data_IF_535194992546
#
_entry.id   IF_535194992546
#
_cell.length_a   1.000
_cell.length_b   1.000
_cell.length_c   1.000
_cell.angle_alpha   90.00
_cell.angle_beta   90.00
_cell.angle_gamma   90.00
#
_symmetry.space_group_name_H-M   'P 1'
#
loop_
_entity.id
_entity.type
_entity.pdbx_description
1 polymer ?
#
# COMPACT_ATOMS: atom_id res chain seq x y z
N UNK A 1 15.78 -32.65 7.30
CA UNK A 1 14.91 -31.47 8.01
C UNK A 1 14.23 -30.16 6.72
N UNK A 2 13.26 -31.00 6.51
CA UNK A 2 12.78 -29.59 5.56
C UNK A 2 11.97 -28.54 6.43
N UNK A 3 12.50 -27.58 6.30
CA UNK A 3 12.43 -26.20 7.07
C UNK A 3 11.16 -25.61 6.77
N UNK A 4 10.83 -24.58 7.40
CA UNK A 4 9.07 -24.69 7.67
C UNK A 4 8.58 -23.67 6.31
N UNK A 5 7.51 -23.49 5.79
CA UNK A 5 6.78 -22.63 5.24
C UNK A 5 6.73 -21.84 5.79
N UNK A 6 7.02 -19.93 4.75
CA UNK A 6 6.73 -18.92 5.24
C UNK A 6 5.84 -17.82 4.67
N UNK A 7 5.26 -17.33 5.18
CA UNK A 7 4.31 -16.61 4.37
C UNK A 7 4.98 -15.05 4.15
N UNK A 8 4.76 -14.36 3.21
CA UNK A 8 5.27 -13.06 2.67
C UNK A 8 4.01 -12.28 1.70
N UNK A 9 3.43 -11.16 2.00
CA UNK A 9 2.52 -10.04 1.94
C UNK A 9 3.02 -8.84 0.97
N UNK A 10 2.75 -8.40 -0.44
CA UNK A 10 3.52 -7.49 -0.79
C UNK A 10 1.90 -6.59 -1.54
N UNK A 11 2.19 -5.28 -0.65
CA UNK A 11 1.55 -4.32 -1.21
C UNK A 11 1.89 -3.63 -2.52
N UNK A 12 0.98 -3.62 -3.53
CA UNK A 12 0.74 -3.13 -4.94
C UNK A 12 0.11 -2.24 -5.09
N UNK A 13 0.74 -0.89 -5.28
CA UNK A 13 -0.07 0.25 -5.23
C UNK A 13 -0.03 1.66 -6.85
N UNK A 14 -0.46 1.87 -7.14
CA UNK A 14 -0.16 3.07 -7.88
C UNK A 14 -1.02 4.49 -7.69
N UNK A 15 -1.29 5.29 -8.21
CA UNK A 15 -2.06 6.73 -8.55
C UNK A 15 -3.10 5.91 -9.64
N UNK A 16 -4.23 6.46 -8.55
CA UNK A 16 -5.79 5.98 -9.82
C UNK A 16 -5.73 6.85 -10.83
N UNK A 17 -6.78 6.30 -12.15
CA UNK A 17 -5.72 6.04 -13.14
C UNK A 17 -4.97 6.43 -14.15
N UNK A 18 -3.79 5.70 -13.11
CA UNK A 18 -2.88 5.57 -13.94
C UNK A 18 -1.64 3.87 -13.97
N UNK A 19 -1.43 4.35 -14.66
CA UNK A 19 -0.87 2.28 -14.91
C UNK A 19 -1.76 1.33 -14.35
N UNK A 20 -2.93 1.49 -15.14
CA UNK A 20 -3.76 0.70 -14.61
C UNK A 20 -3.34 -0.64 -15.60
N UNK A 21 -2.87 -0.42 -17.17
CA UNK A 21 -2.29 -1.62 -18.03
C UNK A 21 -0.90 -2.22 -17.65
N UNK A 22 0.11 -1.56 -16.44
CA UNK A 22 0.97 -1.79 -16.05
C UNK A 22 0.71 -2.97 -15.00
N UNK A 23 0.01 -2.28 -14.36
CA UNK A 23 -0.45 -3.38 -12.97
C UNK A 23 -1.07 -4.63 -13.22
N UNK A 24 -1.93 -4.27 -14.84
CA UNK A 24 -2.59 -5.36 -14.69
C UNK A 24 -1.44 -6.60 -15.69
N UNK A 25 -0.73 -5.94 -15.89
CA UNK A 25 0.81 -6.58 -16.40
C UNK A 25 1.28 -7.58 -14.98
N UNK A 26 1.69 -6.63 -14.05
CA UNK A 26 1.95 -6.95 -12.77
C UNK A 26 1.65 -8.15 -12.40
N UNK A 27 0.13 -7.63 -12.42
CA UNK A 27 -0.68 -9.23 -11.53
C UNK A 27 -1.32 -10.51 -12.15
N UNK A 28 -0.78 -10.39 -13.99
CA UNK A 28 -0.86 -11.05 -14.81
C UNK A 28 0.26 -11.76 -15.04
N UNK A 29 1.27 -11.42 -15.38
CA UNK A 29 2.77 -12.21 -15.42
C UNK A 29 3.75 -12.19 -14.74
N UNK A 30 3.80 -10.90 -13.59
CA UNK A 30 5.16 -10.65 -12.69
C UNK A 30 4.73 -11.37 -11.46
N UNK A 31 3.68 -11.36 -11.15
CA UNK A 31 3.28 -12.17 -9.73
C UNK A 31 3.23 -13.62 -9.81
N UNK A 32 2.40 -14.17 -10.85
CA UNK A 32 2.21 -15.64 -10.81
C UNK A 32 3.87 -16.28 -11.04
N UNK A 33 4.97 -15.53 -11.99
CA UNK A 33 6.61 -16.05 -12.15
C UNK A 33 6.98 -16.32 -10.41
N UNK A 34 7.02 -14.56 -9.79
CA UNK A 34 7.36 -14.57 -8.40
C UNK A 34 6.36 -15.80 -7.40
N UNK A 35 5.72 -16.05 -7.25
CA UNK A 35 4.74 -16.91 -6.75
C UNK A 35 5.60 -18.63 -7.24
N UNK A 36 5.58 -18.84 -8.26
CA UNK A 36 6.25 -20.08 -8.35
C UNK A 36 7.74 -20.13 -8.22
N UNK A 37 8.76 -19.09 -8.39
CA UNK A 37 10.25 -18.48 -7.84
C UNK A 37 10.07 -18.96 -6.13
N UNK A 38 8.97 -18.61 -5.45
CA UNK A 38 8.72 -18.21 -3.89
C UNK A 38 8.82 -19.61 -3.63
N UNK A 39 7.82 -20.70 -4.57
CA UNK A 39 7.68 -21.56 -4.01
C UNK A 39 8.27 -22.78 -3.91
N UNK A 40 9.32 -22.62 -4.64
CA UNK A 40 10.67 -23.57 -4.77
C UNK A 40 11.27 -22.84 -3.32
N UNK A 41 11.57 -22.19 -2.50
CA UNK A 41 12.33 -21.99 -1.33
C UNK A 41 10.84 -21.83 -0.23
N UNK A 42 9.76 -22.93 -0.41
CA UNK A 42 8.46 -22.46 0.37
C UNK A 42 8.42 -21.29 1.45
N UNK A 43 8.10 -20.10 0.28
CA UNK A 43 7.39 -19.06 0.84
C UNK A 43 6.21 -18.99 -0.16
N UNK A 44 5.01 -19.02 0.43
CA UNK A 44 3.66 -18.65 0.20
C UNK A 44 3.73 -16.89 -0.12
N UNK A 45 3.47 -16.43 -1.10
CA UNK A 45 3.64 -14.85 -1.82
C UNK A 45 2.23 -14.45 -2.10
N UNK A 46 1.46 -13.72 -1.37
CA UNK A 46 0.31 -13.34 -1.55
C UNK A 46 0.19 -12.00 -1.77
N UNK A 47 -0.69 -11.22 -3.38
CA UNK A 47 -0.48 -9.71 -3.43
C UNK A 47 -1.72 -9.06 -3.15
N UNK A 48 -1.53 -7.99 -2.46
CA UNK A 48 -2.75 -7.16 -1.94
C UNK A 48 -2.70 -5.64 -3.01
N UNK A 49 -3.42 -5.99 -3.74
CA UNK A 49 -3.64 -5.06 -5.16
C UNK A 49 -4.92 -4.00 -4.75
N UNK A 50 -4.39 -3.00 -4.04
CA UNK A 50 -5.14 -1.46 -3.15
C UNK A 50 -5.65 -0.67 -4.96
N UNK A 51 -6.27 -1.17 -5.42
CA UNK A 51 -6.57 0.00 -6.45
C UNK A 51 -7.78 1.11 -5.98
N UNK A 52 -6.86 2.22 -6.19
CA UNK A 52 -7.86 3.35 -5.58
C UNK A 52 -8.77 3.56 -6.49
N UNK A 53 -10.18 4.43 -6.01
CA UNK A 53 -10.82 5.03 -7.36
C UNK A 53 -11.40 6.57 -6.71
N UNK A 54 -12.05 7.04 -7.69
CA UNK A 54 -12.27 8.56 -7.35
C UNK A 54 -13.53 9.00 -6.57
N UNK A 55 -14.21 7.99 -5.74
CA UNK A 55 -15.29 7.88 -5.01
C UNK A 55 -14.89 7.64 -3.62
N UNK A 56 -13.33 7.15 -3.22
CA UNK A 56 -12.50 7.22 -2.20
C UNK A 56 -12.52 8.72 -1.56
N UNK A 57 -12.45 9.61 -2.47
CA UNK A 57 -12.39 10.63 -2.08
C UNK A 57 -13.23 11.99 -2.46
N UNK A 58 -14.26 11.37 -2.32
CA UNK A 58 -15.75 12.27 -2.30
C UNK A 58 -16.33 12.83 -1.30
N UNK A 59 -15.91 12.97 -0.24
CA UNK A 59 -15.82 13.63 1.13
C UNK A 59 -14.45 13.70 2.05
N UNK A 60 -14.79 14.65 3.02
CA UNK A 60 -13.20 14.22 4.04
C UNK A 60 -13.32 13.33 4.78
N UNK A 61 -14.44 12.61 5.34
CA UNK A 61 -14.62 11.19 5.89
C UNK A 61 -14.34 10.33 5.53
N UNK A 62 -14.85 9.82 3.84
CA UNK A 62 -14.41 8.65 3.27
C UNK A 62 -12.95 8.81 3.09
N UNK A 63 -12.42 10.19 2.81
CA UNK A 63 -11.15 10.74 2.20
C UNK A 63 -9.87 9.68 3.66
N UNK A 64 -10.54 9.84 5.25
CA UNK A 64 -9.64 9.54 6.00
C UNK A 64 -10.10 7.92 6.29
N UNK A 65 -11.25 7.64 5.69
CA UNK A 65 -11.68 6.27 5.92
C UNK A 65 -10.63 5.20 5.22
N UNK A 66 -10.27 5.77 4.31
CA UNK A 66 -9.82 5.20 2.70
C UNK A 66 -8.21 4.85 3.62
N UNK A 67 -7.37 6.50 3.56
CA UNK A 67 -6.13 6.33 4.23
C UNK A 67 -5.90 5.26 5.58
N UNK A 68 -6.64 5.21 6.35
CA UNK A 68 -6.41 4.62 7.31
C UNK A 68 -6.37 3.26 6.74
N UNK A 69 -7.26 2.55 5.79
CA UNK A 69 -7.53 1.28 5.44
C UNK A 69 -5.99 1.28 5.09
N UNK A 70 -5.62 1.88 3.85
CA UNK A 70 -4.26 2.17 2.87
C UNK A 70 -3.50 2.00 4.00
N UNK A 71 -2.93 2.56 4.74
CA UNK A 71 -1.54 2.57 5.95
C UNK A 71 -2.39 0.72 6.48
N UNK A 72 -2.99 0.58 7.13
CA UNK A 72 -3.19 -0.56 7.96
C UNK A 72 -3.10 -2.04 6.99
N UNK A 73 -3.11 -1.67 5.45
CA UNK A 73 -2.55 -2.88 4.74
C UNK A 73 -0.86 -2.93 4.64
N UNK A 74 -0.51 -1.45 4.26
CA UNK A 74 1.02 -1.19 4.00
C UNK A 74 1.54 -1.70 5.58
N UNK A 75 1.23 -1.58 6.31
CA UNK A 75 2.11 -2.35 7.52
C UNK A 75 1.78 -3.69 7.85
N UNK A 76 0.38 -4.46 7.30
CA UNK A 76 0.50 -5.78 7.34
C UNK A 76 1.66 -6.58 6.49
N UNK A 77 2.11 -5.59 5.53
CA UNK A 77 2.69 -6.74 4.31
C UNK A 77 4.18 -6.19 4.58
N UNK A 78 4.88 -7.42 4.06
CA UNK A 78 6.40 -7.39 4.44
C UNK A 78 7.26 -6.67 2.90
N UNK A 79 6.60 -6.38 1.61
CA UNK A 79 7.48 -5.73 0.64
C UNK A 79 6.37 -4.54 0.43
N UNK A 80 6.87 -3.67 -0.25
CA UNK A 80 6.01 -2.95 -0.39
C UNK A 80 6.63 -1.96 -2.32
N UNK A 81 5.30 -2.35 -2.79
CA UNK A 81 5.77 -2.16 -4.86
C UNK A 81 4.80 -0.71 -5.18
N UNK A 82 5.46 0.57 -4.92
CA UNK A 82 4.63 1.21 -5.90
C UNK A 82 5.13 1.10 -7.46
N UNK A 83 4.26 1.73 -8.00
CA UNK A 83 4.36 2.13 -9.91
C UNK A 83 3.91 3.09 -9.80
N UNK A 84 4.73 3.99 -10.41
CA UNK A 84 5.20 5.63 -10.45
C UNK A 84 4.59 5.86 -12.23
N UNK A 85 3.72 6.87 -12.40
CA UNK A 85 3.33 6.76 -14.04
C UNK A 85 3.61 8.63 -14.03
N UNK A 86 3.07 8.69 -14.96
CA UNK A 86 2.45 10.71 -15.17
C UNK A 86 2.30 11.60 -13.51
N UNK A 87 1.33 10.46 -13.18
CA UNK A 87 0.71 11.23 -11.72
C UNK A 87 1.30 10.90 -10.38
N UNK A 88 1.48 11.34 -9.94
CA UNK A 88 2.12 11.44 -8.44
C UNK A 88 0.84 11.48 -7.46
N UNK A 89 -0.27 10.32 -7.46
CA UNK A 89 -1.24 10.00 -7.05
C UNK A 89 -2.48 11.47 -7.03
N UNK A 90 -3.48 11.09 -6.11
CA UNK A 90 -4.31 12.32 -5.93
C UNK A 90 -4.25 12.94 -4.55
N UNK A 91 -4.13 13.75 -4.37
CA UNK A 91 -3.63 14.86 -3.19
C UNK A 91 -4.96 15.87 -2.85
N UNK A 92 -5.63 15.55 -2.01
CA UNK A 92 -6.61 16.00 -1.44
C UNK A 92 -6.67 17.31 -0.73
N UNK A 93 -7.02 18.29 -0.66
CA UNK A 93 -7.01 19.73 0.20
C UNK A 93 -6.93 19.69 1.47
N UNK A 94 -7.83 18.68 2.52
CA UNK A 94 -7.40 17.78 3.38
C UNK A 94 -7.39 16.26 3.52
N UNK A 95 -6.76 15.65 4.41
CA UNK A 95 -7.01 14.47 4.73
C UNK A 95 -8.45 14.22 5.50
N UNK A 96 -8.95 15.21 6.54
CA UNK A 96 -10.05 14.76 7.34
C UNK A 96 -9.77 13.96 8.45
N UNK A 97 -8.56 14.04 9.05
CA UNK A 97 -8.03 13.64 10.12
C UNK A 97 -8.52 13.76 11.50
N UNK A 98 -9.57 12.65 11.41
CA UNK A 98 -10.12 12.39 13.24
C UNK A 98 -9.19 11.72 14.03
N UNK A 99 -9.30 12.27 15.09
CA UNK A 99 -8.31 11.96 16.19
C UNK A 99 -8.72 10.50 16.98
N UNK A 100 -7.78 9.81 17.23
CA UNK A 100 -8.50 8.42 17.91
C UNK A 100 -7.23 7.58 17.43
N UNK A 101 -6.27 7.69 16.66
CA UNK A 101 -4.97 6.32 16.31
C UNK A 101 -3.62 7.28 16.54
N UNK A 102 -3.22 6.55 17.68
CA UNK A 102 -1.78 7.27 17.60
C UNK A 102 -0.96 6.66 16.56
N UNK A 103 -0.78 5.48 15.74
CA UNK A 103 -0.15 5.15 14.72
C UNK A 103 -0.11 6.38 13.81
N UNK A 104 -1.06 6.58 13.38
CA UNK A 104 -1.10 7.36 12.65
C UNK A 104 -1.36 9.16 12.50
N UNK A 105 -0.70 9.75 14.06
CA UNK A 105 -0.77 10.94 14.37
C UNK A 105 0.05 11.49 13.17
N UNK A 106 0.99 11.43 12.69
CA UNK A 106 1.91 11.69 12.13
C UNK A 106 1.51 12.02 10.74
N UNK A 107 0.64 11.27 10.51
CA UNK A 107 -0.46 12.36 9.52
C UNK A 107 -0.70 13.91 9.65
N UNK A 108 -0.71 14.24 10.72
CA UNK A 108 -1.13 15.31 10.98
C UNK A 108 0.07 16.33 10.82
N UNK A 109 1.12 15.78 10.98
CA UNK A 109 2.63 16.74 11.01
C UNK A 109 2.96 16.81 9.40
N UNK A 110 2.43 15.66 8.63
CA UNK A 110 2.90 15.16 6.90
C UNK A 110 2.66 16.51 6.56
N UNK A 111 3.34 17.37 5.30
CA UNK A 111 2.87 18.08 4.61
C UNK A 111 1.89 18.07 4.08
N UNK A 112 0.64 19.39 3.77
CA UNK A 112 -0.74 19.19 3.67
C UNK A 112 -0.63 19.21 2.13
N UNK A 113 -1.47 18.69 1.24
CA UNK A 113 -1.99 18.05 -0.38
C UNK A 113 -0.96 17.38 -0.67
N UNK A 114 -0.36 15.92 -0.13
CA UNK A 114 0.24 15.28 -0.22
C UNK A 114 -0.81 14.15 -0.82
N UNK A 115 -0.05 13.41 -1.96
CA UNK A 115 -1.11 12.12 -1.96
C UNK A 115 -0.94 11.23 -1.86
N UNK A 116 -2.06 10.21 -1.39
CA UNK A 116 -2.25 8.84 -0.86
C UNK A 116 -1.01 8.14 -1.37
N UNK A 117 -0.37 8.24 -2.40
CA UNK A 117 1.15 7.32 -2.74
C UNK A 117 2.09 7.79 -1.92
N UNK A 118 2.35 9.33 -1.73
CA UNK A 118 3.27 9.49 -0.95
C UNK A 118 3.08 9.08 1.15
N UNK A 119 2.75 9.52 1.05
CA UNK A 119 1.69 8.96 2.30
C UNK A 119 1.71 7.30 2.63
N UNK A 120 1.92 6.75 1.99
CA UNK A 120 1.60 5.13 1.82
C UNK A 120 3.20 4.75 1.29
N UNK A 121 3.83 5.54 0.63
CA UNK A 121 5.58 5.28 0.50
C UNK A 121 6.42 5.98 2.04
N UNK A 122 5.97 7.28 2.06
CA UNK A 122 6.19 7.41 3.65
C UNK A 122 5.87 6.71 4.73
N UNK A 123 5.06 5.51 4.76
CA UNK A 123 4.44 4.61 6.21
C UNK A 123 5.43 3.41 5.70
N UNK A 124 5.25 3.15 4.41
CA UNK A 124 6.13 1.51 4.26
C UNK A 124 7.57 2.05 4.21
N UNK A 125 8.41 2.99 3.94
CA UNK A 125 9.99 3.26 3.88
C UNK A 125 10.27 4.06 5.10
N UNK A 126 9.70 5.47 5.27
CA UNK A 126 10.62 6.22 5.97
C UNK A 126 9.86 5.84 7.34
N UNK A 127 8.38 5.58 7.40
CA UNK A 127 7.51 5.68 9.26
C UNK A 127 7.42 4.21 9.66
N UNK A 128 8.45 3.08 9.02
CA UNK A 128 7.91 1.86 8.84
C UNK A 128 8.17 1.18 10.59
N UNK A 129 6.85 1.00 11.35
CA UNK A 129 6.90 0.39 12.36
C UNK A 129 7.53 -1.28 12.37
N UNK A 130 8.38 -1.52 13.94
CA UNK A 130 9.05 -2.23 13.69
C UNK A 130 8.46 -3.62 12.76
N UNK A 131 8.61 -4.44 12.64
CA UNK A 131 8.09 -5.46 11.92
C UNK A 131 7.54 -6.55 13.06
N UNK A 132 6.12 -6.94 13.10
CA UNK A 132 5.32 -7.54 14.17
C UNK A 132 5.31 -8.64 14.01
N UNK A 133 6.48 -9.47 14.49
CA UNK A 133 7.18 -10.65 14.25
C UNK A 133 6.13 -11.75 14.39
N UNK A 134 5.26 -12.44 13.36
CA UNK A 134 4.28 -13.59 14.07
C UNK A 134 5.11 -14.82 14.31
#
# INVERSE_FOLDING_TARGET
MAGQWRHSRVYVTSSFGDCDAEREQFTRLVMPRVRRWARQRRVHVEEVDMRGTEEETSSPATTWATLQTRLAEVDRCDIFVAILGERYGFAPKAYGVRGGDPDLEWVRRFPRQRSFLELEIARAVLNRPPHRAT
#
